data_IF_092780900075
#
_entry.id   IF_092780900075
#
_cell.length_a   1.000
_cell.length_b   1.000
_cell.length_c   1.000
_cell.angle_alpha   90.00
_cell.angle_beta   90.00
_cell.angle_gamma   90.00
#
_symmetry.space_group_name_H-M   'P 1'
#
loop_
_entity.id
_entity.type
_entity.pdbx_description
1 polymer ?
#
# COMPACT_ATOMS: atom_id res chain seq x y z
N UNK A 1 11.16 2.65 -8.02
CA UNK A 1 10.49 1.47 -8.17
C UNK A 1 8.74 1.40 -7.01
N UNK A 2 8.16 1.18 -7.52
CA UNK A 2 6.81 0.99 -6.48
C UNK A 2 7.40 0.08 -4.90
N UNK A 3 7.89 -0.90 -5.70
CA UNK A 3 8.96 -2.32 -4.85
C UNK A 3 9.59 -1.77 -4.08
N UNK A 4 10.23 -0.27 -4.46
CA UNK A 4 11.48 0.08 -3.11
C UNK A 4 10.58 0.86 -2.04
N UNK A 5 9.17 1.78 -2.55
CA UNK A 5 8.27 2.38 -1.95
C UNK A 5 7.84 1.24 -0.66
N UNK A 6 7.00 0.36 -1.21
CA UNK A 6 6.70 -0.57 -0.15
C UNK A 6 7.83 -1.13 0.76
N UNK A 7 9.11 -1.39 0.15
CA UNK A 7 9.87 -1.83 1.60
C UNK A 7 10.16 -0.64 2.26
N UNK A 8 10.61 0.39 1.96
CA UNK A 8 10.60 1.62 2.80
C UNK A 8 9.03 1.94 4.13
N UNK A 9 8.74 1.45 3.31
CA UNK A 9 6.98 1.76 4.13
C UNK A 9 7.60 1.03 5.66
N UNK A 10 8.02 -0.34 5.54
CA UNK A 10 8.31 -1.58 6.29
C UNK A 10 9.17 -0.71 7.71
N UNK A 11 10.52 -0.22 6.81
CA UNK A 11 11.24 -0.02 7.72
C UNK A 11 11.28 1.65 8.60
N UNK A 12 10.33 2.54 8.14
CA UNK A 12 9.77 3.98 8.20
C UNK A 12 8.74 4.27 9.40
N UNK A 13 8.68 2.70 9.58
CA UNK A 13 6.68 2.70 10.00
C UNK A 13 6.82 1.82 10.83
N UNK A 14 7.75 1.28 11.45
CA UNK A 14 7.62 -0.21 12.72
C UNK A 14 6.48 -0.47 13.18
N UNK A 15 5.66 0.69 13.68
CA UNK A 15 4.54 0.54 14.35
C UNK A 15 3.21 0.09 13.27
N UNK A 16 3.41 0.28 12.25
CA UNK A 16 2.71 -0.54 11.41
C UNK A 16 2.67 -2.21 11.13
N UNK A 17 3.40 -2.74 11.62
CA UNK A 17 4.34 -4.31 11.69
C UNK A 17 3.91 -4.64 10.14
N UNK A 18 4.65 -3.74 9.17
CA UNK A 18 4.33 -3.66 7.80
C UNK A 18 4.60 -4.96 7.21
N UNK A 19 4.25 -5.72 6.27
CA UNK A 19 4.66 -6.49 5.57
C UNK A 19 4.58 -5.97 3.52
N UNK A 20 5.86 -5.72 2.92
CA UNK A 20 5.83 -5.53 1.22
C UNK A 20 5.68 -6.78 0.94
N UNK A 21 4.74 -6.72 -0.55
CA UNK A 21 3.95 -7.94 -0.62
C UNK A 21 4.16 -7.88 -2.18
N UNK A 22 3.85 -8.63 -3.27
CA UNK A 22 3.38 -8.58 -4.57
C UNK A 22 4.95 -8.23 -5.94
N UNK A 23 4.29 -8.09 -6.98
CA UNK A 23 5.00 -8.53 -7.91
C UNK A 23 4.94 -7.65 -9.40
N UNK A 24 6.13 -6.73 -9.61
CA UNK A 24 5.99 -6.09 -11.24
C UNK A 24 5.10 -4.97 -10.76
N UNK A 25 4.58 -3.83 -11.24
CA UNK A 25 3.49 -2.81 -10.59
C UNK A 25 2.36 -3.34 -10.20
N UNK A 26 2.18 -4.82 -9.83
CA UNK A 26 1.57 -4.94 -8.77
C UNK A 26 2.09 -5.15 -7.57
N UNK A 27 1.63 -4.45 -6.77
CA UNK A 27 2.30 -4.16 -5.41
C UNK A 27 1.58 -3.73 -4.60
N UNK A 28 1.86 -4.36 -2.94
CA UNK A 28 1.34 -3.61 -1.62
C UNK A 28 1.78 -3.72 -0.32
N UNK A 29 1.01 -3.27 0.24
CA UNK A 29 1.79 -3.73 1.77
C UNK A 29 0.61 -4.01 3.02
N UNK A 30 0.98 -5.33 3.24
CA UNK A 30 0.31 -5.88 4.68
C UNK A 30 0.32 -4.73 6.35
N UNK A 31 -0.73 -4.45 6.79
CA UNK A 31 -0.55 -3.91 7.84
C UNK A 31 -0.97 -4.54 9.06
N UNK A 32 -0.20 -5.02 9.95
CA UNK A 32 -0.70 -5.44 11.12
C UNK A 32 -1.35 -5.13 11.88
N UNK A 33 -1.41 -4.07 11.92
CA UNK A 33 -2.38 -2.42 12.76
C UNK A 33 -4.39 -3.11 11.91
N UNK A 34 -5.03 -3.16 12.53
CA UNK A 34 -6.40 -3.05 12.42
C UNK A 34 -6.58 -1.67 11.69
N UNK A 35 -7.51 -1.85 10.90
CA UNK A 35 -7.71 -0.29 9.89
C UNK A 35 -6.91 0.61 9.48
N UNK A 36 -5.80 0.18 9.68
CA UNK A 36 -4.51 1.32 9.11
C UNK A 36 -4.39 1.20 7.57
N UNK A 37 -4.79 0.13 6.94
CA UNK A 37 -4.70 0.26 5.38
C UNK A 37 -5.90 1.04 5.13
N UNK A 38 -7.46 0.79 5.61
CA UNK A 38 -8.32 2.04 5.07
C UNK A 38 -7.87 3.30 5.52
N UNK A 39 -7.39 3.62 6.68
CA UNK A 39 -7.08 5.08 7.11
C UNK A 39 -6.05 5.38 5.95
N UNK A 40 -4.91 5.22 5.78
CA UNK A 40 -4.02 5.15 4.45
C UNK A 40 -5.16 5.65 3.34
N UNK A 41 -5.81 4.79 2.92
CA UNK A 41 -6.41 4.85 1.41
C UNK A 41 -7.24 6.13 1.29
N UNK A 42 -8.41 6.18 2.51
CA UNK A 42 -9.03 7.72 3.17
C UNK A 42 -7.71 8.79 2.87
N UNK A 43 -6.93 8.85 3.26
CA UNK A 43 -6.09 9.61 3.49
C UNK A 43 -5.61 9.92 2.01
N UNK A 44 -5.31 9.11 1.24
CA UNK A 44 -4.54 9.07 -0.28
C UNK A 44 -5.94 9.35 -1.04
N UNK A 45 -7.21 9.18 -0.79
CA UNK A 45 -8.29 9.66 -1.89
C UNK A 45 -8.53 10.93 -1.38
N UNK A 46 -8.02 11.78 -0.45
CA UNK A 46 -8.56 12.74 -0.33
C UNK A 46 -7.38 13.71 -0.79
N UNK A 47 -6.10 13.67 -1.16
CA UNK A 47 -5.01 13.85 -1.89
C UNK A 47 -4.85 13.52 -3.47
N UNK A 48 -6.37 12.74 -3.96
CA UNK A 48 -6.37 12.78 -5.25
C UNK A 48 -5.58 11.09 -5.66
N UNK A 49 -5.03 10.66 -5.06
CA UNK A 49 -4.57 9.07 -5.05
C UNK A 49 -5.79 8.07 -5.08
N UNK A 50 -5.97 7.35 -6.18
CA UNK A 50 -6.74 6.61 -6.23
C UNK A 50 -6.51 4.86 -5.66
N UNK A 51 -6.57 4.37 -4.60
CA UNK A 51 -6.33 3.15 -4.36
C UNK A 51 -7.36 2.20 -3.80
N UNK A 52 -7.03 1.00 -3.47
CA UNK A 52 -7.80 0.08 -2.97
C UNK A 52 -7.29 -0.58 -1.55
N UNK A 53 -8.20 -1.30 -0.84
CA UNK A 53 -7.63 -2.44 0.57
C UNK A 53 -8.05 -3.52 -0.74
N UNK A 54 -7.24 -4.48 0.31
CA UNK A 54 -7.42 -6.25 -0.19
C UNK A 54 -6.94 -7.02 1.19
N UNK A 55 -7.53 -8.36 0.84
CA UNK A 55 -7.02 -9.13 1.62
C UNK A 55 -8.83 -9.53 2.36
N UNK A 56 -8.62 -10.91 3.52
CA UNK A 56 -10.02 -10.81 3.95
C UNK A 56 -10.54 -10.14 5.27
N UNK A 57 -9.20 -8.41 5.89
CA UNK A 57 -9.50 -8.17 6.54
C UNK A 57 -9.60 -6.65 6.30
N UNK A 58 -9.21 -6.76 4.45
CA UNK A 58 -9.25 -5.30 4.24
C UNK A 58 -7.84 -4.67 4.80
N UNK A 59 -6.98 -5.38 4.80
CA UNK A 59 -5.27 -5.35 5.59
C UNK A 59 -4.37 -4.67 4.58
N UNK A 60 -4.61 -4.96 3.47
CA UNK A 60 -3.49 -4.53 2.89
C UNK A 60 -4.24 -3.80 1.89
N UNK A 61 -3.15 -1.84 1.71
CA UNK A 61 -3.20 -1.31 1.08
C UNK A 61 -2.13 -1.83 -0.44
N UNK A 62 -2.99 -1.66 -1.81
CA UNK A 62 -2.22 -2.44 -3.04
C UNK A 62 -2.30 -1.15 -3.93
N UNK A 63 -1.30 -0.99 -4.83
CA UNK A 63 -0.62 -0.20 -5.91
C UNK A 63 -1.38 -0.95 -7.36
N UNK A 64 -2.76 -0.86 -8.14
CA UNK A 64 -2.33 -1.41 -9.16
C UNK A 64 -1.97 -0.37 -10.32
N UNK A 65 -1.10 0.07 -10.53
CA UNK A 65 -0.52 1.22 -11.89
C UNK A 65 -0.53 0.94 -12.97
N UNK A 66 -1.39 1.54 -13.93
CA UNK A 66 -1.04 1.26 -15.03
C UNK A 66 0.09 0.92 -15.84
N UNK A 67 0.69 -0.26 -16.76
CA UNK A 67 1.80 -0.72 -17.02
C UNK A 67 2.32 0.31 -17.66
N UNK A 68 1.92 1.70 -18.04
CA UNK A 68 1.89 3.01 -18.83
C UNK A 68 2.43 3.90 -18.06
N UNK A 69 2.28 3.60 -16.93
CA UNK A 69 2.56 5.01 -15.71
C UNK A 69 4.16 6.22 -15.90
N UNK A 70 4.13 6.67 -16.35
CA UNK A 70 5.23 7.57 -16.42
C UNK A 70 6.60 7.25 -15.34
N UNK A 71 7.58 7.94 -15.50
CA UNK A 71 8.60 8.01 -14.29
C UNK A 71 8.90 8.21 -13.38
#
# INVERSE_FOLDING_TARGET
MISDFTKKVEKAYPALQAEARGRGMFQGVACGLDGAAEEIIKECFKRGLVMETSGPNDEVFEFLAPLIIDQ
#
